data_IF_028075977711
#
_entry.id   IF_028075977711
#
_cell.length_a   1.000
_cell.length_b   1.000
_cell.length_c   1.000
_cell.angle_alpha   90.00
_cell.angle_beta   90.00
_cell.angle_gamma   90.00
#
_symmetry.space_group_name_H-M   'P 1'
#
loop_
_entity.id
_entity.type
_entity.pdbx_description
1 polymer ?
#
# COMPACT_ATOMS: atom_id res chain seq x y z
N UNK A 1 -25.58 41.82 -16.59
CA UNK A 1 -24.73 42.75 -16.64
C UNK A 1 -23.61 42.04 -16.12
N UNK A 2 -22.58 41.78 -17.33
CA UNK A 2 -21.27 40.79 -17.34
C UNK A 2 -20.79 41.56 -16.78
N UNK A 3 -19.90 40.75 -15.39
CA UNK A 3 -18.84 41.24 -14.99
C UNK A 3 -17.59 41.65 -15.69
N UNK A 4 -16.95 43.05 -15.41
CA UNK A 4 -15.91 43.39 -16.03
C UNK A 4 -14.69 42.48 -16.16
N UNK A 5 -14.67 42.30 -17.51
CA UNK A 5 -13.07 41.34 -17.54
C UNK A 5 -12.31 41.02 -16.33
N UNK A 6 -11.63 42.46 -15.52
CA UNK A 6 -10.64 42.03 -14.77
C UNK A 6 -10.97 41.91 -13.60
N UNK A 7 -12.47 41.49 -12.95
CA UNK A 7 -13.02 41.20 -11.94
C UNK A 7 -13.38 39.65 -12.63
N UNK A 8 -13.07 38.87 -13.44
CA UNK A 8 -13.53 37.57 -13.73
C UNK A 8 -11.59 37.26 -13.81
N UNK A 9 -10.95 37.92 -14.10
CA UNK A 9 -9.16 37.62 -14.30
C UNK A 9 -8.48 37.47 -12.62
N UNK A 10 -8.92 38.30 -11.74
CA UNK A 10 -8.85 38.19 -10.66
C UNK A 10 -9.55 36.70 -9.68
N UNK A 11 -10.84 36.77 -10.02
CA UNK A 11 -11.28 35.51 -9.69
C UNK A 11 -10.93 33.96 -10.26
N UNK A 12 -10.25 33.89 -11.43
CA UNK A 12 -9.19 33.03 -11.98
C UNK A 12 -7.91 32.92 -10.75
N UNK A 13 -7.36 33.71 -10.43
CA UNK A 13 -5.95 33.52 -10.45
C UNK A 13 -5.93 33.23 -8.90
N UNK A 14 -7.32 34.04 -8.02
CA UNK A 14 -7.74 33.67 -6.83
C UNK A 14 -8.18 32.01 -6.82
N UNK A 15 -8.55 30.96 -7.40
CA UNK A 15 -8.96 30.22 -7.64
C UNK A 15 -7.87 29.34 -8.21
N UNK A 16 -6.86 29.38 -8.84
CA UNK A 16 -6.33 28.65 -9.20
C UNK A 16 -4.87 28.49 -7.80
N UNK A 17 -4.52 29.60 -7.12
CA UNK A 17 -3.63 29.90 -6.10
C UNK A 17 -4.35 29.21 -4.84
N UNK A 18 -5.86 28.70 -4.45
CA UNK A 18 -6.15 27.63 -3.66
C UNK A 18 -5.79 26.67 -3.73
N UNK A 19 -5.35 26.04 -4.65
CA UNK A 19 -5.58 24.34 -5.16
C UNK A 19 -4.07 23.77 -5.40
N UNK A 20 -2.95 24.86 -5.62
CA UNK A 20 -1.87 24.57 -5.47
C UNK A 20 -1.04 24.80 -3.84
N UNK A 21 -2.09 25.42 -3.23
CA UNK A 21 -1.81 25.46 -1.75
C UNK A 21 -2.25 23.92 -0.61
N UNK A 22 -3.73 23.66 -1.27
CA UNK A 22 -3.67 22.52 -0.47
C UNK A 22 -2.90 21.40 -0.60
N UNK A 23 -2.40 20.96 -2.16
CA UNK A 23 -2.03 19.99 -2.23
C UNK A 23 -0.22 19.57 -1.92
N UNK A 24 0.02 21.02 -0.97
CA UNK A 24 1.51 21.01 -0.17
C UNK A 24 1.30 20.80 1.20
N UNK A 25 -0.30 21.07 1.55
CA UNK A 25 -0.10 20.80 3.12
C UNK A 25 -0.72 19.62 3.18
N UNK A 26 -1.17 18.72 2.22
CA UNK A 26 -1.20 17.30 2.58
C UNK A 26 -0.32 15.94 2.48
N UNK A 27 1.21 16.36 2.72
CA UNK A 27 2.70 15.66 2.47
C UNK A 27 3.47 16.17 3.66
N UNK A 28 2.27 16.83 4.98
CA UNK A 28 2.89 16.92 6.57
C UNK A 28 3.09 16.09 7.90
N UNK A 29 2.59 14.65 7.10
CA UNK A 29 2.59 13.76 8.03
C UNK A 29 4.36 13.17 8.16
N UNK A 30 4.40 13.08 9.47
CA UNK A 30 6.15 12.80 9.69
C UNK A 30 6.22 11.12 8.92
N UNK A 31 6.69 10.86 8.15
CA UNK A 31 7.44 9.38 7.78
C UNK A 31 7.51 8.71 8.75
N UNK A 32 7.89 8.92 9.80
CA UNK A 32 7.61 7.88 11.18
C UNK A 32 6.52 7.87 11.67
N UNK A 33 5.58 8.53 11.62
CA UNK A 33 3.67 7.96 11.77
C UNK A 33 3.82 7.02 10.95
N UNK A 34 3.67 7.17 9.28
CA UNK A 34 3.33 6.38 8.60
C UNK A 34 3.99 5.30 8.49
N UNK A 35 5.24 4.92 9.07
CA UNK A 35 5.73 3.78 9.29
C UNK A 35 5.31 2.73 10.31
N UNK A 36 5.29 3.79 11.47
CA UNK A 36 4.51 3.26 12.72
C UNK A 36 3.34 2.47 12.66
N UNK A 37 2.15 3.34 11.80
CA UNK A 37 0.89 2.91 11.21
C UNK A 37 0.89 2.00 10.52
N UNK A 38 1.83 1.52 9.55
CA UNK A 38 1.98 0.69 8.51
C UNK A 38 2.65 -0.77 9.50
N UNK A 39 2.98 -0.43 10.47
CA UNK A 39 3.77 -1.86 11.15
C UNK A 39 2.42 -2.15 12.06
N UNK A 40 1.74 -1.25 12.45
CA UNK A 40 1.00 -1.47 13.35
C UNK A 40 -0.64 -2.72 12.77
N UNK A 41 -0.91 -1.71 11.70
CA UNK A 41 -1.84 -2.44 10.70
C UNK A 41 -1.34 -3.81 10.19
N UNK A 42 0.06 -4.02 9.82
CA UNK A 42 0.58 -5.27 9.20
C UNK A 42 0.31 -6.35 10.56
N UNK A 43 0.84 -6.12 11.97
CA UNK A 43 1.01 -7.02 13.07
C UNK A 43 -0.55 -6.75 13.30
N UNK A 44 -1.25 -6.25 13.17
CA UNK A 44 -2.77 -6.52 13.77
C UNK A 44 -3.44 -7.68 12.68
N UNK A 45 -3.45 -7.20 10.85
CA UNK A 45 -3.65 -8.62 10.03
C UNK A 45 -2.87 -9.66 10.69
N UNK A 46 -1.44 -10.16 10.59
CA UNK A 46 -0.55 -11.42 11.32
C UNK A 46 -1.71 -11.80 12.63
N UNK A 47 -1.79 -11.13 13.62
CA UNK A 47 -2.63 -11.25 14.92
C UNK A 47 -4.29 -12.44 14.11
N UNK A 48 -4.35 -11.72 13.06
CA UNK A 48 -5.92 -12.35 12.94
C UNK A 48 -5.38 -14.25 11.78
N UNK A 49 -4.41 -14.60 11.78
CA UNK A 49 -3.86 -15.75 11.33
C UNK A 49 -3.63 -16.56 11.78
N UNK A 50 -4.49 -17.88 11.45
CA UNK A 50 -4.05 -19.39 12.09
C UNK A 50 -2.43 -19.59 12.10
N UNK A 51 -2.16 -20.46 12.59
CA UNK A 51 -1.02 -21.40 12.94
C UNK A 51 -0.23 -21.78 11.70
N UNK A 52 -1.31 -22.31 10.65
CA UNK A 52 -1.16 -22.70 8.95
C UNK A 52 -0.57 -21.66 8.05
N UNK A 53 -1.38 -20.40 8.22
CA UNK A 53 -1.43 -19.27 7.83
C UNK A 53 0.04 -18.48 8.02
N UNK A 54 0.18 -18.41 9.21
CA UNK A 54 1.28 -18.17 9.59
C UNK A 54 2.38 -18.44 9.23
N UNK A 55 2.57 -19.66 9.21
CA UNK A 55 3.51 -20.58 8.49
C UNK A 55 3.34 -20.29 6.97
N UNK A 56 2.87 -20.05 5.99
CA UNK A 56 2.68 -19.61 4.90
C UNK A 56 3.27 -18.56 4.37
N UNK A 57 2.57 -17.42 5.48
CA UNK A 57 3.34 -16.11 5.56
C UNK A 57 4.61 -15.91 5.81
N UNK A 58 5.30 -16.42 6.93
CA UNK A 58 6.73 -16.48 7.19
C UNK A 58 7.50 -16.59 6.14
N UNK A 59 8.84 -16.41 5.41
CA UNK A 59 9.66 -16.40 4.51
C UNK A 59 11.00 -16.59 5.39
N UNK A 60 11.80 -17.66 5.48
CA UNK A 60 13.07 -18.15 6.28
C UNK A 60 14.41 -17.32 5.27
N UNK A 61 14.20 -16.00 5.97
CA UNK A 61 15.66 -15.26 4.50
C UNK A 61 16.88 -15.46 5.21
N UNK A 62 17.39 -16.46 4.71
CA UNK A 62 18.94 -17.47 4.44
C UNK A 62 19.27 -16.91 2.75
N UNK A 63 20.71 -17.07 2.69
CA UNK A 63 21.46 -17.16 1.94
C UNK A 63 20.93 -18.25 0.42
N UNK A 64 20.02 -18.96 0.09
CA UNK A 64 19.08 -19.42 -0.63
C UNK A 64 18.44 -18.57 -1.20
N UNK A 65 17.58 -18.43 -0.31
CA UNK A 65 15.77 -17.92 -0.62
C UNK A 65 16.28 -16.66 -1.14
N UNK A 66 17.35 -15.39 -0.54
CA UNK A 66 17.70 -14.53 -1.24
C UNK A 66 18.07 -14.29 -2.78
N UNK A 67 18.28 -15.36 -3.48
CA UNK A 67 18.70 -16.06 -4.32
C UNK A 67 17.37 -16.29 -5.87
N UNK A 68 16.78 -16.63 -4.72
CA UNK A 68 15.63 -17.49 -5.60
C UNK A 68 13.96 -16.78 -5.11
N UNK A 69 13.98 -15.67 -4.61
CA UNK A 69 12.86 -15.21 -4.65
C UNK A 69 12.11 -14.38 -6.05
N UNK A 70 10.78 -14.34 -5.96
CA UNK A 70 10.45 -13.16 -6.97
C UNK A 70 9.19 -13.31 -6.82
N UNK A 71 9.09 -11.54 -7.11
CA UNK A 71 8.16 -10.97 -7.34
C UNK A 71 6.67 -11.73 -8.35
N UNK A 72 7.42 -11.72 -9.09
CA UNK A 72 6.36 -12.59 -10.33
C UNK A 72 5.14 -13.44 -10.05
N UNK A 73 4.22 -13.02 -10.79
CA UNK A 73 2.85 -13.92 -10.46
C UNK A 73 2.95 -15.09 -9.92
N UNK A 74 2.68 -16.08 -9.12
CA UNK A 74 2.70 -17.12 -8.52
C UNK A 74 1.97 -18.28 -9.78
N UNK A 75 2.67 -18.80 -10.27
CA UNK A 75 2.17 -20.32 -11.31
C UNK A 75 3.27 -19.56 -12.80
N UNK A 76 4.17 -19.04 -13.06
CA UNK A 76 5.22 -19.09 -13.71
C UNK A 76 6.47 -19.97 -13.44
N UNK A 77 6.32 -20.61 -14.01
CA UNK A 77 7.62 -21.77 -14.01
C UNK A 77 9.07 -20.89 -14.22
N UNK A 78 9.79 -20.17 -13.37
CA UNK A 78 11.21 -19.76 -13.81
C UNK A 78 12.35 -20.47 -14.05
N UNK A 79 13.19 -20.62 -14.17
CA UNK A 79 14.36 -21.07 -14.74
C UNK A 79 14.55 -21.63 -13.97
N UNK A 80 14.76 -21.51 -12.71
CA UNK A 80 15.06 -22.26 -11.27
C UNK A 80 13.49 -22.97 -10.33
N UNK A 81 12.50 -22.94 -11.53
CA UNK A 81 11.11 -23.43 -10.65
C UNK A 81 10.24 -22.32 -10.69
N UNK A 82 9.01 -23.08 -10.08
CA UNK A 82 7.67 -22.09 -9.58
C UNK A 82 7.65 -21.88 -8.65
N UNK A 83 8.41 -20.59 -7.70
CA UNK A 83 8.34 -20.47 -6.61
C UNK A 83 7.31 -19.66 -6.17
N UNK A 84 6.13 -20.26 -5.44
CA UNK A 84 4.75 -19.35 -5.14
C UNK A 84 5.23 -18.49 -4.34
N UNK A 85 4.29 -17.00 -4.17
CA UNK A 85 5.25 -15.84 -3.06
C UNK A 85 4.85 -16.36 -2.05
N UNK A 86 5.62 -16.34 -0.55
CA UNK A 86 4.99 -16.77 0.76
C UNK A 86 3.98 -15.56 1.12
N UNK A 87 2.61 -15.94 1.98
CA UNK A 87 1.48 -14.99 1.89
C UNK A 87 0.15 -15.80 2.16
N UNK A 88 -0.58 -15.05 2.32
CA UNK A 88 -2.30 -15.74 2.13
C UNK A 88 -2.97 -15.11 1.04
N UNK A 89 -3.32 -15.96 0.14
CA UNK A 89 -4.33 -15.23 -1.11
C UNK A 89 -5.18 -14.46 -0.36
N UNK A 90 -5.70 -13.44 -1.04
CA UNK A 90 -6.73 -12.59 -1.11
C UNK A 90 -7.81 -13.12 -1.26
N UNK A 91 -8.22 -14.36 -2.18
CA UNK A 91 -9.44 -14.72 -2.07
C UNK A 91 -9.60 -15.92 -1.35
N UNK A 92 -8.27 -16.63 -0.12
CA UNK A 92 -8.37 -17.05 0.44
C UNK A 92 -8.71 -16.85 2.17
N UNK A 93 -8.83 -15.15 1.97
CA UNK A 93 -8.78 -14.41 3.13
C UNK A 93 -10.68 -15.47 3.76
N UNK A 94 -10.41 -15.22 5.02
CA UNK A 94 -11.92 -14.73 5.78
C UNK A 94 -12.69 -13.51 5.52
N UNK A 95 -13.90 -12.86 5.87
CA UNK A 95 -13.90 -11.30 5.74
C UNK A 95 -13.25 -10.35 6.95
N UNK A 96 -12.89 -10.96 8.05
CA UNK A 96 -12.10 -9.88 9.04
C UNK A 96 -11.09 -10.03 9.11
N UNK A 97 -10.03 -11.56 7.66
CA UNK A 97 -8.61 -10.76 7.27
C UNK A 97 -8.81 -10.16 6.07
N UNK A 98 -9.58 -10.04 5.40
CA UNK A 98 -9.72 -9.23 4.18
C UNK A 98 -9.95 -7.64 4.84
N UNK A 99 -10.73 -7.61 5.49
CA UNK A 99 -10.95 -6.11 6.35
C UNK A 99 -9.78 -5.43 7.17
N UNK A 100 -9.19 -6.63 7.55
CA UNK A 100 -7.80 -6.24 8.09
C UNK A 100 -6.85 -5.79 7.29
N UNK A 101 -6.51 -6.20 6.18
CA UNK A 101 -5.57 -6.08 4.87
C UNK A 101 -5.96 -5.10 4.17
N UNK A 102 -6.90 -4.23 4.00
CA UNK A 102 -7.38 -3.59 3.21
C UNK A 102 -8.03 -2.47 4.12
#
# INVERSE_FOLDING_TARGET
>A
MPLPLSRFLLAVLLAFGAIGVSAALQRTTPAADSTARAVAAANAFLATLDAAQQRKAHLDFDERTRTVWSNLPSGITMQVGATERNGLKLGAMTPAQEKAAL
#
